data_IF_495283795353
#
_entry.id   IF_495283795353
#
_cell.length_a   1.000
_cell.length_b   1.000
_cell.length_c   1.000
_cell.angle_alpha   90.00
_cell.angle_beta   90.00
_cell.angle_gamma   90.00
#
_symmetry.space_group_name_H-M   'P 1'
#
loop_
_entity.id
_entity.type
_entity.pdbx_description
1 polymer ?
#
# COMPACT_ATOMS: atom_id res chain seq x y z
N UNK A 1 -49.20 5.48 13.48
CA UNK A 1 -48.11 6.10 12.73
C UNK A 1 -46.74 5.65 13.53
N UNK A 2 -46.67 6.67 14.76
CA UNK A 2 -45.82 6.32 15.78
C UNK A 2 -45.27 4.93 16.08
N UNK A 3 -45.59 3.96 15.98
CA UNK A 3 -45.55 2.60 16.88
C UNK A 3 -45.10 1.52 15.64
N UNK A 4 -45.60 2.19 14.65
CA UNK A 4 -45.09 1.58 12.74
C UNK A 4 -44.14 2.25 12.72
N UNK A 5 -43.96 3.41 12.98
CA UNK A 5 -42.32 3.86 12.94
C UNK A 5 -41.22 3.06 13.56
N UNK A 6 -41.67 2.93 15.10
CA UNK A 6 -40.95 2.03 16.15
C UNK A 6 -40.47 0.83 15.41
N UNK A 7 -41.07 0.02 14.63
CA UNK A 7 -41.01 -1.42 14.62
C UNK A 7 -40.28 -1.40 13.22
N UNK A 8 -40.58 -0.65 12.29
CA UNK A 8 -39.83 -0.25 11.44
C UNK A 8 -38.33 -0.35 11.34
N UNK A 9 -37.76 0.75 12.45
CA UNK A 9 -36.71 1.26 12.67
C UNK A 9 -35.95 0.06 14.18
N UNK A 10 -36.58 -0.36 14.81
CA UNK A 10 -36.39 -1.96 15.68
C UNK A 10 -35.98 -2.69 14.53
N UNK A 11 -36.58 -3.27 13.20
CA UNK A 11 -36.02 -3.91 12.25
C UNK A 11 -35.02 -3.72 11.85
N UNK A 12 -34.77 -2.42 11.47
CA UNK A 12 -33.47 -1.38 10.25
C UNK A 12 -32.83 -2.08 11.23
N UNK A 13 -32.32 -1.50 12.62
CA UNK A 13 -30.87 -1.72 13.61
C UNK A 13 -31.16 -3.20 14.41
N UNK A 14 -31.52 -3.92 13.26
CA UNK A 14 -31.51 -5.51 13.90
C UNK A 14 -31.56 -5.82 15.16
N UNK A 15 -32.29 -4.91 16.14
CA UNK A 15 -32.84 -4.83 17.82
C UNK A 15 -31.60 -4.71 18.65
N UNK A 16 -30.96 -3.97 18.25
CA UNK A 16 -29.14 -3.52 18.84
C UNK A 16 -29.61 -2.19 19.33
N UNK A 17 -30.63 -1.33 19.19
CA UNK A 17 -31.48 -0.22 19.87
C UNK A 17 -31.95 -0.67 20.78
N UNK A 18 -32.44 -0.08 22.07
CA UNK A 18 -33.28 -0.36 23.32
C UNK A 18 -34.51 0.48 22.89
N UNK A 19 -35.58 0.47 23.25
CA UNK A 19 -36.88 0.87 23.38
C UNK A 19 -36.20 2.38 23.36
N UNK A 20 -35.74 2.79 24.84
CA UNK A 20 -35.50 4.65 25.10
C UNK A 20 -35.16 5.23 23.82
N UNK A 21 -33.59 4.54 23.64
CA UNK A 21 -32.85 4.53 22.13
C UNK A 21 -33.56 5.19 21.01
N UNK A 22 -34.92 4.10 20.37
CA UNK A 22 -35.27 4.38 19.54
C UNK A 22 -36.20 5.63 19.85
N UNK A 23 -36.75 5.77 20.89
CA UNK A 23 -37.99 6.81 20.93
C UNK A 23 -37.20 8.20 20.89
N UNK A 24 -35.63 7.89 21.89
CA UNK A 24 -34.71 9.41 21.92
C UNK A 24 -34.78 9.72 20.57
N UNK A 25 -34.34 8.76 19.55
CA UNK A 25 -33.68 9.08 18.14
C UNK A 25 -34.79 9.69 17.29
N UNK A 26 -36.23 8.86 17.52
CA UNK A 26 -37.51 9.75 16.95
C UNK A 26 -37.45 11.58 17.23
N UNK A 27 -37.63 11.82 18.62
CA UNK A 27 -37.63 13.10 19.06
C UNK A 27 -36.41 13.80 18.83
N UNK A 28 -34.84 13.13 18.92
CA UNK A 28 -33.65 14.08 18.25
C UNK A 28 -34.23 14.11 16.62
N UNK A 29 -34.58 13.67 15.84
CA UNK A 29 -34.68 13.69 13.99
C UNK A 29 -36.01 14.53 13.84
N UNK A 30 -36.89 14.21 14.84
CA UNK A 30 -38.28 15.06 14.41
C UNK A 30 -38.00 16.55 14.23
N UNK A 31 -38.99 16.92 13.18
CA UNK A 31 -39.01 18.24 12.52
C UNK A 31 -39.98 19.07 13.52
N UNK A 32 -38.87 20.06 14.36
CA UNK A 32 -39.58 20.94 15.28
C UNK A 32 -39.64 22.57 14.99
N UNK A 33 -39.59 22.72 13.41
CA UNK A 33 -39.79 24.03 12.83
C UNK A 33 -40.96 24.59 12.17
N UNK A 34 -41.25 25.52 11.71
CA UNK A 34 -42.42 26.34 11.35
C UNK A 34 -43.60 26.08 12.66
N UNK A 35 -44.68 25.25 11.85
CA UNK A 35 -45.92 25.09 12.17
C UNK A 35 -46.35 23.87 13.77
N UNK A 36 -44.93 23.02 13.30
CA UNK A 36 -44.50 21.74 14.51
C UNK A 36 -43.69 22.39 15.49
N UNK A 37 -43.03 23.52 15.78
CA UNK A 37 -42.14 24.22 16.64
C UNK A 37 -43.20 24.47 17.88
N UNK A 38 -43.92 24.14 17.77
CA UNK A 38 -45.47 24.75 19.31
C UNK A 38 -45.38 23.29 19.93
N UNK A 39 -44.42 23.16 20.84
CA UNK A 39 -44.42 21.96 21.60
C UNK A 39 -45.35 21.77 22.77
N UNK A 40 -46.56 22.24 23.11
CA UNK A 40 -48.01 22.39 23.54
C UNK A 40 -48.63 21.53 22.74
N UNK A 41 -48.77 21.77 21.48
CA UNK A 41 -49.65 21.32 20.33
C UNK A 41 -48.87 19.74 19.84
N UNK A 42 -47.89 20.09 19.88
CA UNK A 42 -47.02 18.82 18.63
C UNK A 42 -46.26 18.15 19.71
N UNK A 43 -45.68 18.07 20.47
CA UNK A 43 -44.51 17.55 21.59
C UNK A 43 -42.90 18.39 20.49
N UNK A 44 -42.69 17.32 20.32
CA UNK A 44 -41.50 17.30 19.57
C UNK A 44 -41.45 17.71 18.72
N UNK A 45 -42.70 17.71 17.48
CA UNK A 45 -42.78 17.99 16.40
C UNK A 45 -43.37 16.99 15.36
N UNK A 46 -42.92 17.37 14.27
CA UNK A 46 -43.28 16.22 13.10
C UNK A 46 -42.44 14.88 12.96
N UNK A 47 -43.40 13.82 13.01
CA UNK A 47 -42.11 12.21 12.85
C UNK A 47 -41.65 12.68 11.52
N UNK A 48 -40.02 12.24 11.68
CA UNK A 48 -39.45 12.17 10.17
C UNK A 48 -38.54 10.68 10.26
N UNK A 49 -39.31 9.70 9.76
CA UNK A 49 -38.77 8.63 9.62
C UNK A 49 -37.11 8.24 8.88
N UNK A 50 -37.42 9.41 7.59
CA UNK A 50 -35.93 9.69 6.49
C UNK A 50 -35.22 10.06 7.54
N UNK A 51 -35.43 10.89 8.37
CA UNK A 51 -34.22 11.41 9.54
C UNK A 51 -33.82 10.09 10.48
N UNK A 52 -35.01 9.29 11.12
CA UNK A 52 -34.26 8.35 12.44
C UNK A 52 -33.90 6.93 11.72
N UNK A 53 -33.75 7.12 10.30
CA UNK A 53 -32.91 6.25 9.79
C UNK A 53 -31.56 6.12 9.27
N UNK A 54 -31.49 7.10 8.87
CA UNK A 54 -30.39 7.48 8.20
C UNK A 54 -29.45 8.48 9.30
N UNK A 55 -28.32 7.65 9.50
CA UNK A 55 -27.20 8.34 10.33
C UNK A 55 -27.38 9.80 10.56
N UNK A 56 -26.99 10.21 12.06
CA UNK A 56 -27.20 11.33 12.79
C UNK A 56 -25.91 11.65 13.16
N UNK A 57 -25.40 12.75 12.14
CA UNK A 57 -23.58 13.18 12.71
C UNK A 57 -23.06 11.78 11.67
N UNK A 58 -21.35 11.99 11.71
CA UNK A 58 -20.57 11.68 10.71
C UNK A 58 -20.18 10.04 11.84
N UNK A 59 -21.00 8.80 11.07
CA UNK A 59 -20.69 7.85 11.72
C UNK A 59 -18.66 7.38 11.99
N UNK A 60 -18.81 6.86 12.97
CA UNK A 60 -17.80 6.10 13.58
C UNK A 60 -17.08 4.59 13.63
N UNK A 61 -16.13 4.63 13.38
CA UNK A 61 -15.77 3.07 13.94
C UNK A 61 -14.83 2.90 15.49
N UNK A 62 -15.21 1.83 16.18
CA UNK A 62 -15.34 1.86 18.15
C UNK A 62 -14.67 0.48 17.63
N UNK A 63 -13.89 0.41 18.53
CA UNK A 63 -13.40 -0.95 18.91
C UNK A 63 -14.39 -1.92 19.75
N UNK A 64 -14.05 -3.07 19.07
CA UNK A 64 -14.73 -4.38 19.91
C UNK A 64 -14.79 -3.96 21.70
N UNK A 65 -15.60 -4.28 21.91
CA UNK A 65 -15.78 -4.25 23.52
C UNK A 65 -15.62 -2.81 24.30
N UNK A 66 -15.77 -1.58 23.32
CA UNK A 66 -16.33 -0.69 23.56
C UNK A 66 -17.46 -0.28 24.30
N UNK A 67 -18.11 0.36 25.26
CA UNK A 67 -19.25 1.11 25.40
C UNK A 67 -19.67 2.42 24.74
N UNK A 68 -20.64 2.12 23.99
CA UNK A 68 -21.28 3.30 23.42
C UNK A 68 -22.73 3.88 24.24
N UNK A 69 -22.44 5.21 24.14
CA UNK A 69 -23.41 5.69 24.76
C UNK A 69 -23.51 7.24 23.94
N UNK A 70 -25.43 7.14 23.61
CA UNK A 70 -25.75 8.77 23.16
C UNK A 70 -25.32 9.90 23.98
N UNK A 71 -25.26 10.08 24.91
CA UNK A 71 -24.67 11.10 25.69
C UNK A 71 -23.39 10.96 25.65
N UNK A 72 -22.12 10.20 25.11
CA UNK A 72 -20.78 10.86 25.44
C UNK A 72 -20.72 11.29 23.39
N UNK A 73 -19.42 12.08 23.47
CA UNK A 73 -19.45 12.82 22.36
C UNK A 73 -19.01 11.36 21.90
N UNK A 74 -18.59 11.77 20.21
CA UNK A 74 -18.05 10.37 19.03
C UNK A 74 -16.76 10.22 19.55
N UNK A 75 -16.44 9.12 20.33
CA UNK A 75 -15.49 8.35 20.52
C UNK A 75 -14.35 7.76 18.97
N UNK A 76 -15.19 7.71 18.25
CA UNK A 76 -14.92 6.58 17.00
C UNK A 76 -13.89 7.79 15.62
N UNK A 77 -13.48 6.38 15.26
CA UNK A 77 -12.27 7.01 14.50
C UNK A 77 -13.73 7.30 13.11
N UNK A 78 -13.80 8.63 12.53
CA UNK A 78 -14.90 9.09 11.92
C UNK A 78 -14.67 8.38 9.79
N UNK A 79 -15.94 7.66 9.56
CA UNK A 79 -15.48 6.86 8.29
C UNK A 79 -15.28 7.81 7.17
N UNK A 80 -15.18 8.99 7.57
CA UNK A 80 -14.18 9.87 6.31
C UNK A 80 -13.03 10.20 6.44
N UNK A 81 -12.15 9.35 7.40
CA UNK A 81 -10.81 9.13 7.22
C UNK A 81 -10.64 7.80 7.04
N UNK A 82 -11.30 6.69 7.47
CA UNK A 82 -10.78 5.73 7.27
C UNK A 82 -10.26 5.15 5.66
N UNK A 83 -9.52 5.07 5.74
CA UNK A 83 -8.39 4.20 4.16
C UNK A 83 -7.58 3.30 4.61
N UNK A 84 -7.29 2.30 3.65
CA UNK A 84 -6.41 1.27 3.67
C UNK A 84 -5.66 1.20 2.35
N UNK A 85 -4.24 1.74 2.24
CA UNK A 85 -3.99 2.06 0.61
C UNK A 85 -3.32 0.77 0.46
N UNK A 86 -3.05 -0.17 0.08
CA UNK A 86 -2.19 -1.42 -0.20
C UNK A 86 -1.64 -0.65 -0.89
N UNK A 87 0.25 -1.23 -0.96
CA UNK A 87 1.19 -0.91 -1.44
C UNK A 87 1.53 -1.84 -2.49
N UNK A 88 2.48 -2.08 -3.59
CA UNK A 88 2.69 -2.99 -4.69
C UNK A 88 2.92 -4.20 -4.58
N UNK A 89 4.13 -4.51 -3.09
CA UNK A 89 4.31 -5.72 -2.98
C UNK A 89 3.45 -6.67 -1.96
N UNK A 90 1.94 -6.10 -1.43
CA UNK A 90 1.08 -6.11 -0.97
C UNK A 90 -0.32 -6.57 -1.61
N UNK A 91 -0.03 -6.19 -2.95
CA UNK A 91 -1.03 -6.31 -4.05
C UNK A 91 -2.62 -6.45 -3.55
N UNK A 92 -3.35 -7.18 -4.08
CA UNK A 92 -4.66 -7.37 -3.77
C UNK A 92 -5.29 -8.07 -2.40
N UNK A 93 -3.79 -8.39 -1.63
CA UNK A 93 -3.88 -9.12 -0.16
C UNK A 93 -4.99 -8.59 0.52
N UNK A 94 -4.50 -7.00 0.57
CA UNK A 94 -6.01 -6.41 1.92
C UNK A 94 -7.22 -6.61 1.57
N UNK A 95 -7.45 -6.21 0.16
CA UNK A 95 -8.54 -5.52 -0.60
C UNK A 95 -9.57 -6.97 -0.55
N UNK A 96 -8.91 -8.28 -0.72
CA UNK A 96 -9.48 -9.55 -0.46
C UNK A 96 -9.45 -10.19 1.05
N UNK A 97 -8.76 -9.71 1.86
CA UNK A 97 -9.16 -10.35 3.03
C UNK A 97 -10.22 -8.94 3.86
N UNK A 98 -10.38 -8.52 3.57
CA UNK A 98 -11.58 -7.45 3.64
C UNK A 98 -12.98 -7.57 2.78
N UNK A 99 -12.57 -8.12 1.68
CA UNK A 99 -13.42 -8.19 1.26
C UNK A 99 -14.81 -9.54 1.63
N UNK A 100 -15.93 -9.84 1.58
CA UNK A 100 -17.26 -10.04 1.86
C UNK A 100 -17.18 -9.74 3.01
N UNK A 101 -16.56 -8.92 4.26
CA UNK A 101 -16.31 -8.51 5.53
C UNK A 101 -17.67 -7.61 5.63
N UNK A 102 -18.78 -7.24 6.30
CA UNK A 102 -19.67 -6.35 6.94
C UNK A 102 -19.05 -5.64 7.77
N UNK A 103 -18.48 -4.68 8.36
CA UNK A 103 -18.00 -3.87 8.89
C UNK A 103 -19.22 -2.58 9.66
N UNK A 104 -19.52 -2.11 11.05
CA UNK A 104 -20.34 -1.34 11.54
C UNK A 104 -19.62 -0.23 11.72
N UNK A 105 -20.40 1.07 11.77
CA UNK A 105 -20.03 2.05 12.40
C UNK A 105 -20.73 2.75 12.95
N UNK A 106 -20.41 3.80 14.03
CA UNK A 106 -21.76 4.18 14.80
C UNK A 106 -21.70 5.54 14.70
N UNK A 107 -23.16 6.20 14.72
CA UNK A 107 -23.61 7.62 14.34
C UNK A 107 -23.72 8.20 16.07
N UNK A 108 -24.04 9.36 15.85
CA UNK A 108 -23.77 10.01 17.39
C UNK A 108 -24.73 9.46 18.18
N UNK A 109 -25.62 8.93 17.93
CA UNK A 109 -26.55 8.49 18.82
C UNK A 109 -26.37 7.08 18.86
N UNK A 110 -25.36 7.07 18.39
CA UNK A 110 -25.39 5.15 18.90
C UNK A 110 -25.51 4.11 18.18
N UNK A 111 -26.23 4.49 17.37
CA UNK A 111 -27.03 3.71 15.85
C UNK A 111 -25.68 2.90 15.56
N UNK A 112 -25.75 1.68 14.95
CA UNK A 112 -25.09 1.06 14.47
C UNK A 112 -25.44 1.27 12.85
N UNK A 113 -24.84 1.22 12.05
CA UNK A 113 -24.60 1.63 10.11
C UNK A 113 -23.26 0.42 9.74
N UNK A 114 -24.29 -0.51 8.40
CA UNK A 114 -23.49 -1.29 8.31
C UNK A 114 -22.58 -1.26 6.52
N UNK A 115 -21.71 -1.33 6.38
CA UNK A 115 -20.75 -1.48 5.25
C UNK A 115 -20.09 -2.78 4.88
N UNK A 116 -19.64 -2.48 3.29
CA UNK A 116 -18.52 -3.46 3.26
C UNK A 116 -17.35 -3.15 3.54
N UNK A 117 -16.56 -3.70 4.10
CA UNK A 117 -14.91 -3.33 4.71
C UNK A 117 -14.22 -2.97 3.57
N UNK A 118 -14.22 -3.83 2.36
CA UNK A 118 -13.32 -3.57 1.36
C UNK A 118 -13.88 -1.89 0.57
N UNK A 119 -14.90 -1.43 1.08
CA UNK A 119 -15.23 -0.31 0.36
C UNK A 119 -14.05 0.76 0.54
N UNK A 120 -13.33 0.06 2.04
CA UNK A 120 -12.28 1.58 2.35
C UNK A 120 -11.19 0.87 2.27
N UNK A 121 -10.45 0.32 1.84
CA UNK A 121 -9.04 -0.58 0.86
C UNK A 121 -9.19 0.50 -0.55
N UNK A 122 -7.65 0.83 -0.81
CA UNK A 122 -7.79 1.25 -2.14
C UNK A 122 -6.29 0.61 -2.63
N UNK A 123 -5.71 0.51 -3.75
CA UNK A 123 -4.77 0.03 -3.87
C UNK A 123 -4.13 1.41 -4.62
N UNK A 124 -2.90 0.97 -4.16
CA UNK A 124 -1.75 2.35 -4.44
C UNK A 124 -1.44 1.60 -5.63
N UNK A 125 -1.37 2.75 -7.07
CA UNK A 125 -0.87 1.94 -8.28
C UNK A 125 0.92 2.11 -7.75
N UNK A 126 1.45 0.82 -8.73
CA UNK A 126 2.49 0.09 -8.93
C UNK A 126 3.69 1.49 -9.37
N UNK A 127 4.50 0.50 -9.96
CA UNK A 127 5.71 1.43 -10.27
C UNK A 127 5.31 2.72 -11.43
N UNK A 128 5.41 3.52 -11.27
CA UNK A 128 4.54 4.89 -12.13
C UNK A 128 5.00 4.51 -13.83
N UNK A 129 4.46 5.47 -15.07
CA UNK A 129 5.28 5.43 -16.27
C UNK A 129 6.69 6.45 -16.09
N UNK A 130 6.26 7.80 -15.29
CA UNK A 130 7.43 7.87 -14.47
C UNK A 130 9.14 7.03 -14.31
N UNK A 131 8.71 6.43 -12.93
CA UNK A 131 9.37 5.49 -12.57
C UNK A 131 10.46 4.43 -13.37
N UNK A 132 9.03 3.97 -14.64
CA UNK A 132 9.48 2.70 -15.66
C UNK A 132 10.38 3.59 -16.92
N UNK A 133 9.56 4.91 -17.01
CA UNK A 133 10.28 5.38 -18.30
C UNK A 133 12.01 6.17 -18.04
N UNK A 134 12.22 6.11 -16.51
CA UNK A 134 13.74 6.45 -15.77
C UNK A 134 14.40 5.26 -15.85
N UNK A 135 14.11 3.83 -15.74
CA UNK A 135 14.33 2.43 -15.64
C UNK A 135 14.86 2.54 -16.98
N UNK A 136 13.73 2.91 -18.03
CA UNK A 136 14.48 2.76 -19.86
C UNK A 136 15.20 3.80 -20.04
N UNK A 137 15.20 5.37 -19.23
CA UNK A 137 16.26 6.10 -19.95
C UNK A 137 17.59 5.64 -19.46
N UNK A 138 17.52 4.97 -17.87
CA UNK A 138 18.76 5.01 -16.89
C UNK A 138 18.93 3.64 -17.08
N UNK A 139 19.09 2.30 -17.77
CA UNK A 139 19.43 0.84 -17.59
C UNK A 139 20.49 1.05 -16.31
N UNK A 140 20.36 0.18 -15.44
CA UNK A 140 21.22 -0.50 -14.35
C UNK A 140 22.25 -0.36 -14.72
N UNK A 141 23.28 0.33 -14.66
CA UNK A 141 24.44 -0.14 -15.19
C UNK A 141 25.43 -0.67 -13.61
N UNK A 142 26.12 -1.71 -13.82
CA UNK A 142 27.34 -2.17 -13.21
C UNK A 142 28.02 -0.96 -13.64
N UNK A 143 28.22 -0.53 -12.01
CA UNK A 143 29.34 0.83 -12.46
C UNK A 143 30.62 -0.05 -11.52
N UNK A 144 31.96 0.23 -12.67
CA UNK A 144 33.38 -0.30 -11.94
C UNK A 144 33.81 -0.36 -11.03
N UNK A 145 34.39 -1.09 -10.15
CA UNK A 145 34.60 -0.92 -8.53
C UNK A 145 35.64 0.51 -8.74
N UNK A 146 35.68 1.32 -7.88
CA UNK A 146 36.56 2.68 -7.91
C UNK A 146 38.09 2.54 -7.81
N UNK A 147 38.76 3.13 -7.83
CA UNK A 147 40.16 2.79 -7.80
C UNK A 147 40.70 4.21 -6.21
N UNK A 148 39.82 4.92 -6.27
CA UNK A 148 39.92 5.53 -5.11
C UNK A 148 38.51 6.01 -4.66
N UNK A 149 38.31 6.53 -3.48
CA UNK A 149 36.81 6.73 -3.03
C UNK A 149 36.26 7.70 -3.24
N UNK A 150 35.24 7.48 -3.59
CA UNK A 150 33.90 8.39 -4.40
C UNK A 150 32.86 8.71 -3.40
N UNK A 151 32.19 9.57 -3.05
CA UNK A 151 31.02 10.20 -2.13
C UNK A 151 29.97 10.86 -3.48
N UNK A 152 28.66 10.37 -3.51
CA UNK A 152 27.63 10.43 -4.22
C UNK A 152 26.52 10.99 -3.35
N UNK A 153 26.06 12.66 -3.66
CA UNK A 153 25.13 12.34 -2.62
C UNK A 153 23.97 13.01 -3.67
N UNK A 154 22.88 12.47 -3.75
CA UNK A 154 21.62 12.56 -4.89
C UNK A 154 20.69 12.78 -3.91
N UNK A 155 19.61 14.30 -4.20
CA UNK A 155 18.30 14.54 -3.34
C UNK A 155 17.14 14.04 -4.12
N UNK A 156 16.20 13.93 -3.74
CA UNK A 156 14.89 12.75 -4.35
C UNK A 156 15.48 11.75 -5.47
N UNK A 157 16.16 10.47 -5.15
CA UNK A 157 17.17 9.61 -5.80
C UNK A 157 16.08 8.73 -6.01
N UNK A 158 15.67 8.73 -7.71
CA UNK A 158 14.59 7.49 -7.83
C UNK A 158 14.58 6.85 -7.41
N UNK A 159 13.68 5.94 -6.71
CA UNK A 159 13.91 4.22 -6.45
C UNK A 159 14.70 3.55 -7.25
N UNK A 160 15.62 2.60 -6.68
CA UNK A 160 15.87 1.78 -7.90
C UNK A 160 14.99 0.97 -7.92
N UNK A 161 14.48 0.22 -9.26
CA UNK A 161 13.31 -0.06 -9.22
C UNK A 161 13.24 -2.09 -8.91
N UNK A 162 14.02 -2.43 -8.10
CA UNK A 162 14.25 -3.99 -7.81
C UNK A 162 14.55 -4.02 -5.74
N UNK A 163 13.96 -4.51 -5.79
CA UNK A 163 14.12 -4.98 -3.93
C UNK A 163 13.38 -4.23 -3.02
N UNK A 164 13.83 -3.66 -1.77
CA UNK A 164 13.12 -3.18 -0.55
C UNK A 164 13.75 -1.34 -1.33
N UNK A 165 15.13 -1.29 -1.60
CA UNK A 165 15.58 -0.13 -2.05
C UNK A 165 14.89 0.66 -3.06
N UNK A 166 13.30 0.06 -3.74
CA UNK A 166 12.60 0.99 -4.43
C UNK A 166 11.42 1.78 -3.39
N UNK A 167 11.66 0.92 -2.39
CA UNK A 167 10.47 2.07 -0.93
C UNK A 167 11.20 3.54 -0.70
N UNK A 168 12.76 3.38 -1.07
CA UNK A 168 13.12 4.68 -1.11
C UNK A 168 13.27 5.49 -2.06
N UNK A 169 12.22 5.71 -2.87
CA UNK A 169 11.62 7.00 -3.76
C UNK A 169 11.53 7.87 -3.12
N UNK A 170 12.51 9.24 -4.08
CA UNK A 170 12.23 10.57 -3.76
C UNK A 170 13.45 10.49 -2.03
N UNK A 171 13.83 9.62 -2.02
CA UNK A 171 14.25 10.19 -0.57
C UNK A 171 15.85 10.31 -1.11
N UNK A 172 16.47 11.07 -0.12
CA UNK A 172 17.92 11.79 -0.28
C UNK A 172 18.76 10.75 0.28
N UNK A 173 19.96 10.10 -0.67
CA UNK A 173 20.66 9.14 -0.92
C UNK A 173 22.34 9.67 -0.84
N UNK A 174 22.82 8.98 0.23
CA UNK A 174 24.78 9.23 0.02
C UNK A 174 24.88 8.12 0.42
N UNK A 175 25.93 8.37 -1.03
CA UNK A 175 26.37 6.85 -1.58
C UNK A 175 28.21 7.56 -1.24
N UNK A 176 28.74 6.46 -0.07
CA UNK A 176 30.10 6.01 -0.41
C UNK A 176 30.70 4.48 -0.81
N UNK A 177 31.78 4.95 -1.70
CA UNK A 177 31.98 4.08 -2.41
C UNK A 177 33.42 3.79 -2.83
N UNK A 178 33.93 2.61 -2.27
CA UNK A 178 35.65 2.60 -1.97
C UNK A 178 36.36 1.79 -2.81
N UNK A 179 38.02 1.66 -2.78
CA UNK A 179 38.67 0.12 -2.94
C UNK A 179 38.00 -0.76 -2.68
N UNK A 180 38.12 -1.77 -3.47
CA UNK A 180 37.94 -2.64 -2.66
C UNK A 180 36.65 -3.52 -2.93
N UNK A 181 35.58 -2.77 -3.48
CA UNK A 181 34.32 -2.81 -4.01
C UNK A 181 33.08 -2.82 -3.07
N UNK A 182 33.31 -2.24 -2.28
CA UNK A 182 32.61 -2.08 -0.83
C UNK A 182 32.09 -0.53 -1.11
N UNK A 183 30.72 -1.07 -1.01
CA UNK A 183 30.21 0.88 -1.04
C UNK A 183 29.01 0.93 0.31
N UNK A 184 28.36 1.53 0.89
CA UNK A 184 27.87 2.02 1.82
C UNK A 184 26.89 3.61 1.20
N UNK A 185 25.64 2.92 1.13
CA UNK A 185 23.97 3.95 0.92
C UNK A 185 23.27 4.17 1.97
N UNK A 186 23.54 5.51 2.66
CA UNK A 186 22.51 6.15 3.60
C UNK A 186 21.73 6.64 2.45
N UNK A 187 20.42 6.19 3.00
CA UNK A 187 18.61 7.02 2.18
C UNK A 187 18.27 7.63 3.41
N UNK A 188 17.24 8.43 3.51
CA UNK A 188 16.89 9.68 4.01
C UNK A 188 15.52 10.17 3.47
N UNK A 189 14.42 10.06 3.79
CA UNK A 189 13.49 11.03 3.66
C UNK A 189 13.00 11.30 4.72
N UNK A 190 12.77 12.65 5.51
CA UNK A 190 12.16 13.08 6.69
C UNK A 190 10.82 12.61 7.26
N UNK A 191 10.85 12.25 8.35
CA UNK A 191 9.53 11.41 9.00
C UNK A 191 8.69 10.50 8.22
N UNK A 192 9.45 9.72 7.19
CA UNK A 192 9.20 9.02 5.60
C UNK A 192 9.87 7.22 6.29
N UNK A 193 11.27 7.87 5.90
CA UNK A 193 12.23 6.63 5.82
C UNK A 193 13.04 7.00 6.32
N UNK A 194 13.98 5.62 6.94
CA UNK A 194 15.85 5.81 6.95
C UNK A 194 16.15 4.67 6.28
N UNK A 195 17.15 4.71 5.73
CA UNK A 195 17.74 3.89 5.42
C UNK A 195 19.61 3.21 5.49
N UNK A 196 19.97 2.22 5.21
CA UNK A 196 21.40 1.69 5.33
C UNK A 196 21.71 0.60 4.15
N UNK A 197 22.20 0.99 2.74
CA UNK A 197 22.54 -0.53 2.17
C UNK A 197 24.39 -0.55 2.26
N UNK A 198 24.79 -1.65 2.06
CA UNK A 198 26.14 -1.81 2.73
C UNK A 198 25.80 -2.84 1.01
N UNK A 199 27.11 -2.82 -0.13
CA UNK A 199 27.11 -3.41 -0.92
C UNK A 199 28.53 -3.71 -1.42
N UNK A 200 28.72 -5.40 -1.47
CA UNK A 200 30.31 -5.38 -1.93
C UNK A 200 30.59 -6.21 -3.67
N UNK A 201 31.24 -5.94 -4.35
CA UNK A 201 31.40 -6.74 -5.27
C UNK A 201 33.11 -6.92 -5.73
N UNK A 202 33.75 -7.75 -5.17
CA UNK A 202 34.94 -8.54 -5.30
C UNK A 202 35.01 -8.09 -5.97
N UNK A 203 36.76 -7.98 -6.08
CA UNK A 203 37.53 -7.36 -7.35
C UNK A 203 38.17 -8.81 -7.64
N UNK A 204 38.47 -9.89 -6.52
CA UNK A 204 38.64 -11.13 -7.00
C UNK A 204 37.75 -12.01 -7.94
N UNK A 205 36.33 -11.87 -7.47
CA UNK A 205 35.23 -12.33 -8.19
C UNK A 205 34.38 -11.28 -8.62
N UNK A 206 34.92 -10.79 -9.85
CA UNK A 206 34.61 -9.33 -10.22
C UNK A 206 32.93 -9.62 -10.97
N UNK A 207 32.20 -10.52 -11.47
CA UNK A 207 31.04 -11.48 -11.54
C UNK A 207 30.00 -11.53 -11.03
N UNK A 208 30.68 -11.34 -9.11
CA UNK A 208 29.50 -11.79 -8.24
C UNK A 208 29.11 -10.28 -7.54
N UNK A 209 28.07 -9.75 -7.20
CA UNK A 209 27.94 -8.90 -6.12
C UNK A 209 27.21 -9.68 -4.63
N UNK A 210 27.28 -8.99 -3.59
CA UNK A 210 26.42 -9.17 -2.73
C UNK A 210 25.90 -7.57 -1.93
N UNK A 211 24.85 -7.85 -1.84
CA UNK A 211 24.00 -6.28 -1.24
C UNK A 211 23.13 -7.35 0.56
N UNK A 212 23.58 -6.00 1.52
CA UNK A 212 22.72 -6.34 2.60
C UNK A 212 22.15 -4.92 2.69
N UNK A 213 20.77 -4.53 3.09
CA UNK A 213 20.09 -3.39 3.91
C UNK A 213 19.47 -3.58 4.93
N UNK A 214 18.82 -2.10 5.62
CA UNK A 214 17.96 -2.27 6.86
C UNK A 214 16.87 -0.82 5.77
N UNK A 215 15.81 -0.92 6.25
CA UNK A 215 14.92 0.12 5.66
C UNK A 215 13.92 -0.12 7.43
N UNK A 216 14.02 1.47 7.80
CA UNK A 216 13.23 1.93 8.53
C UNK A 216 11.68 2.92 7.94
N UNK A 217 10.50 2.19 7.69
CA UNK A 217 9.60 3.13 7.11
C UNK A 217 8.84 3.58 8.18
N UNK A 218 8.64 5.19 8.33
CA UNK A 218 7.53 5.89 9.41
C UNK A 218 6.17 5.74 8.57
N UNK A 219 5.38 5.48 9.26
CA UNK A 219 3.45 5.83 9.00
C UNK A 219 3.20 4.89 7.54
N UNK A 220 4.31 3.99 6.85
CA UNK A 220 4.15 2.95 5.66
C UNK A 220 4.28 1.88 5.85
N UNK A 221 4.19 0.72 5.32
CA UNK A 221 4.42 -0.87 5.37
C UNK A 221 4.55 -1.08 3.84
N UNK A 222 5.66 -1.49 3.23
CA UNK A 222 6.08 -1.63 1.98
C UNK A 222 4.95 -0.72 1.07
N UNK A 223 5.25 0.61 1.30
CA UNK A 223 4.36 1.55 0.45
C UNK A 223 2.85 1.50 0.93
N UNK A 224 2.59 0.85 1.98
CA UNK A 224 1.18 0.93 2.48
C UNK A 224 1.01 1.31 3.07
N UNK A 225 -0.56 2.55 3.25
CA UNK A 225 -0.71 3.42 4.14
C UNK A 225 -1.86 3.29 5.10
N UNK A 226 -1.95 3.22 6.13
CA UNK A 226 -3.55 3.46 7.26
C UNK A 226 -3.85 4.85 7.14
N UNK A 227 -4.66 4.96 6.94
CA UNK A 227 -5.80 6.11 7.99
C UNK A 227 -7.02 5.77 8.72
N UNK A 228 -7.38 6.69 9.55
CA UNK A 228 -8.21 6.86 10.55
C UNK A 228 -8.96 5.39 11.52
N UNK A 229 -9.42 4.71 11.18
CA UNK A 229 -9.77 3.28 11.58
C UNK A 229 -8.86 2.37 11.47
N UNK A 230 -8.15 2.58 10.37
CA UNK A 230 -6.62 1.48 10.32
C UNK A 230 -5.75 1.88 10.74
N UNK A 231 -5.40 2.79 11.70
CA UNK A 231 -4.51 3.15 12.05
C UNK A 231 -3.22 3.87 11.59
N UNK A 232 -2.05 3.75 11.93
CA UNK A 232 -0.90 4.05 11.45
C UNK A 232 -0.16 2.87 11.32
N UNK A 233 0.58 2.77 10.19
CA UNK A 233 1.23 1.44 9.98
C UNK A 233 3.17 2.08 9.98
N UNK A 234 3.83 0.92 10.12
CA UNK A 234 5.14 0.97 10.24
C UNK A 234 5.78 -0.17 10.11
N UNK A 235 7.36 -0.16 9.37
CA UNK A 235 7.57 -1.04 9.39
C UNK A 235 9.55 -1.11 9.41
N UNK A 236 10.02 -2.38 10.16
CA UNK A 236 11.43 -2.44 10.28
C UNK A 236 11.82 -3.67 9.27
N UNK A 237 12.54 -3.45 7.82
CA UNK A 237 12.67 -4.33 7.20
C UNK A 237 14.26 -4.42 7.23
N UNK A 238 14.94 -5.71 7.02
CA UNK A 238 16.17 -6.19 6.77
C UNK A 238 16.03 -7.65 5.21
N UNK A 239 17.07 -6.38 4.39
CA UNK A 239 17.06 -8.00 3.00
C UNK A 239 18.48 -7.79 3.07
N UNK A 240 18.45 -9.01 1.56
CA UNK A 240 19.76 -9.63 1.69
C UNK A 240 19.50 -9.82 -0.16
N UNK A 241 20.74 -9.71 -0.72
CA UNK A 241 20.66 -9.65 -2.21
C UNK A 241 21.75 -10.57 -2.93
N UNK A 242 21.67 -11.19 -3.94
CA UNK A 242 23.32 -11.62 -4.56
C UNK A 242 22.69 -11.06 -6.05
N UNK A 243 23.67 -11.10 -7.05
CA UNK A 243 23.88 -11.07 -8.12
C UNK A 243 25.17 -11.57 -8.72
N UNK A 244 24.54 -12.07 -10.18
CA UNK A 244 25.55 -12.44 -10.89
C UNK A 244 25.47 -12.05 -12.32
N UNK A 245 27.03 -11.68 -13.05
CA UNK A 245 27.44 -11.48 -14.58
C UNK A 245 27.69 -12.88 -14.64
N UNK A 246 27.64 -12.52 -15.90
CA UNK A 246 28.76 -13.38 -17.49
C UNK A 246 28.35 -12.82 -18.72
N UNK A 247 29.23 -13.79 -19.36
CA UNK A 247 28.89 -13.32 -21.08
C UNK A 247 28.30 -14.77 -21.73
N UNK A 248 27.76 -14.77 -22.61
CA UNK A 248 27.36 -15.98 -23.08
C UNK A 248 27.38 -15.66 -25.00
N UNK A 249 28.50 -16.29 -25.80
CA UNK A 249 28.88 -15.26 -26.52
C UNK A 249 29.14 -13.34 -26.38
N UNK A 250 28.01 -13.42 -27.53
CA UNK A 250 27.42 -12.24 -28.20
C UNK A 250 26.69 -11.37 -26.71
N UNK A 251 26.10 -12.15 -26.22
CA UNK A 251 25.37 -11.56 -24.92
C UNK A 251 26.41 -11.36 -23.69
N UNK A 252 25.97 -10.16 -22.84
CA UNK A 252 25.93 -9.57 -21.44
C UNK A 252 24.58 -10.44 -20.77
N UNK A 253 24.62 -11.21 -19.80
CA UNK A 253 23.83 -11.30 -18.64
C UNK A 253 23.97 -11.26 -17.47
N UNK A 254 22.70 -10.77 -16.74
CA UNK A 254 22.90 -10.26 -15.16
C UNK A 254 21.58 -10.95 -14.63
N UNK A 255 21.77 -11.07 -13.98
CA UNK A 255 20.87 -11.78 -12.56
C UNK A 255 21.00 -11.37 -11.27
N UNK A 256 20.09 -10.73 -10.70
CA UNK A 256 20.11 -10.78 -9.28
C UNK A 256 18.77 -11.25 -8.52
N UNK A 257 18.67 -11.68 -7.04
CA UNK A 257 17.85 -12.18 -6.07
C UNK A 257 17.91 -11.16 -5.01
N UNK A 258 16.75 -11.17 -4.63
CA UNK A 258 16.55 -10.69 -3.40
C UNK A 258 15.37 -11.17 -2.48
N UNK A 259 15.50 -11.07 -1.25
CA UNK A 259 15.03 -12.27 -0.07
C UNK A 259 15.10 -10.88 1.11
N UNK A 260 13.88 -10.82 2.05
CA UNK A 260 13.80 -9.91 2.91
C UNK A 260 12.76 -10.17 4.21
N UNK A 261 12.94 -10.06 5.49
CA UNK A 261 12.33 -10.40 6.53
C UNK A 261 11.49 -8.88 6.67
N UNK A 262 10.59 -8.50 7.31
CA UNK A 262 9.38 -7.12 7.25
C UNK A 262 8.88 -7.38 8.98
N UNK A 263 9.23 -6.70 9.68
CA UNK A 263 8.64 -6.65 11.16
C UNK A 263 7.77 -5.06 11.45
N UNK A 264 6.54 -5.60 11.06
CA UNK A 264 5.23 -4.68 10.68
C UNK A 264 4.58 -4.31 12.10
N UNK A 265 4.55 -2.79 12.26
CA UNK A 265 4.23 -2.29 13.73
C UNK A 265 2.49 -1.85 13.17
N UNK A 266 1.82 -1.72 14.14
CA UNK A 266 0.48 -1.12 13.75
C UNK A 266 0.31 -0.25 15.46
N UNK A 267 -0.11 1.25 15.07
CA UNK A 267 -0.56 2.40 16.10
C UNK A 267 -1.82 2.79 15.68
N UNK A 268 -2.34 2.99 16.96
CA UNK A 268 -3.64 4.20 16.80
C UNK A 268 -4.93 3.01 16.27
N UNK A 269 -4.80 1.91 15.46
CA UNK A 269 -5.88 1.05 14.74
C UNK A 269 -7.24 0.60 15.40
N UNK A 270 -8.04 0.43 15.11
CA UNK A 270 -9.23 0.18 15.89
C UNK A 270 -9.73 -1.38 15.01
N UNK A 271 -9.25 -1.47 13.52
CA UNK A 271 -9.31 -2.39 12.98
C UNK A 271 -8.57 -3.68 12.71
N UNK A 272 -7.36 -3.32 12.56
CA UNK A 272 -5.82 -4.08 12.20
C UNK A 272 -5.38 -4.21 14.25
N UNK A 273 -5.39 -5.71 14.32
CA UNK A 273 -4.89 -6.25 15.59
C UNK A 273 -3.40 -5.95 15.55
N UNK A 274 -2.86 -7.06 14.39
CA UNK A 274 -1.64 -7.55 14.53
C UNK A 274 -1.60 -7.30 13.38
N UNK A 275 -0.43 -7.25 12.38
CA UNK A 275 0.75 -7.71 11.65
C UNK A 275 1.53 -8.98 11.82
N UNK A 276 1.66 -10.16 11.56
CA UNK A 276 2.65 -10.92 11.59
C UNK A 276 4.13 -10.16 10.61
N UNK A 277 5.56 -11.15 10.82
CA UNK A 277 6.25 -10.63 10.29
C UNK A 277 6.21 -11.63 8.72
N UNK A 278 6.72 -10.62 7.61
CA UNK A 278 6.48 -10.55 6.45
C UNK A 278 7.75 -11.65 5.63
N UNK A 279 7.77 -12.29 5.02
CA UNK A 279 8.89 -12.55 3.96
C UNK A 279 8.46 -12.10 2.91
N UNK A 280 9.60 -11.46 1.88
CA UNK A 280 9.54 -10.71 0.45
C UNK A 280 10.31 -11.35 -0.26
N UNK A 281 10.42 -11.36 -1.59
CA UNK A 281 10.99 -11.91 -2.42
C UNK A 281 11.35 -10.51 -3.79
N UNK A 282 12.43 -10.15 -4.68
CA UNK A 282 12.12 -9.92 -5.56
C UNK A 282 13.15 -10.14 -6.99
N UNK A 283 12.99 -9.92 -7.61
CA UNK A 283 14.32 -10.70 -9.01
C UNK A 283 14.36 -10.25 -10.46
N UNK A 284 15.84 -10.11 -10.94
CA UNK A 284 15.98 -9.31 -12.10
C UNK A 284 16.47 -10.18 -13.02
N UNK A 285 16.29 -10.89 -14.01
CA UNK A 285 17.25 -11.30 -15.06
C UNK A 285 16.87 -10.60 -16.54
N UNK A 286 18.62 -10.02 -17.12
CA UNK A 286 19.28 -9.12 -18.11
C UNK A 286 20.29 -10.08 -18.95
N UNK A 287 19.20 -9.51 -20.22
CA UNK A 287 20.18 -10.01 -21.57
C UNK A 287 20.55 -9.13 -22.03
N UNK A 288 21.89 -8.73 -22.60
CA UNK A 288 22.21 -7.42 -23.76
C UNK A 288 23.00 -7.60 -24.61
N UNK A 289 22.64 -7.71 -26.08
CA UNK A 289 23.98 -8.05 -26.99
C UNK A 289 23.70 -6.30 -27.83
N UNK A 290 25.16 -6.25 -27.74
CA UNK A 290 26.12 -5.50 -29.08
C UNK A 290 25.63 -5.66 -30.45
N UNK A 291 25.21 -5.39 -31.30
CA UNK A 291 24.89 -6.20 -32.85
C UNK A 291 25.93 -5.17 -33.32
N UNK A 292 26.75 -5.63 -34.82
CA UNK A 292 28.02 -5.34 -35.41
C UNK A 292 27.46 -4.01 -36.13
N UNK A 293 26.33 -3.12 -36.22
CA UNK A 293 25.97 -2.22 -37.25
C UNK A 293 26.04 -0.72 -35.95
N UNK A 294 26.42 -1.51 -35.17
CA UNK A 294 26.16 -0.23 -33.47
C UNK A 294 25.36 -0.65 -32.35
N UNK A 295 24.03 -1.26 -33.16
CA UNK A 295 22.87 -1.39 -32.25
C UNK A 295 23.20 -2.38 -30.69
N UNK A 296 22.01 -1.92 -30.17
CA UNK A 296 22.19 -2.97 -29.05
C UNK A 296 20.87 -3.27 -28.41
N UNK A 297 21.02 -4.55 -28.57
CA UNK A 297 19.52 -5.22 -28.06
C UNK A 297 20.00 -5.67 -26.24
N UNK A 298 18.46 -5.43 -25.76
CA UNK A 298 18.94 -5.69 -24.17
C UNK A 298 17.06 -6.05 -24.15
N UNK A 299 17.07 -7.53 -23.48
CA UNK A 299 15.81 -7.76 -22.93
C UNK A 299 15.69 -8.18 -21.29
N UNK A 300 14.65 -8.52 -20.47
CA UNK A 300 14.99 -8.55 -19.11
C UNK A 300 13.90 -8.83 -18.61
N UNK A 301 13.85 -10.17 -17.76
CA UNK A 301 12.65 -10.46 -17.20
C UNK A 301 12.22 -9.70 -15.64
N UNK A 302 11.56 -9.40 -14.76
CA UNK A 302 11.44 -9.47 -13.54
C UNK A 302 10.46 -9.67 -12.84
N UNK A 303 10.53 -9.68 -11.35
CA UNK A 303 9.52 -9.56 -10.84
C UNK A 303 9.90 -8.53 -9.29
N UNK A 304 8.74 -7.32 -9.08
CA UNK A 304 9.14 -6.29 -8.19
C UNK A 304 8.58 -7.30 -7.13
N UNK A 305 9.30 -6.34 -6.02
CA UNK A 305 9.40 -6.64 -4.90
C UNK A 305 7.58 -7.10 -4.08
N UNK A 306 7.88 -8.32 -3.77
CA UNK A 306 6.09 -9.28 -3.37
C UNK A 306 6.57 -9.64 -1.92
N UNK A 307 5.19 -9.92 -1.27
CA UNK A 307 5.50 -10.42 0.26
C UNK A 307 4.72 -11.70 -0.31
N UNK A 308 5.41 -13.00 0.40
CA UNK A 308 5.23 -14.30 0.09
C UNK A 308 4.79 -15.40 1.01
N UNK A 309 4.67 -14.40 2.37
CA UNK A 309 4.23 -15.08 3.46
C UNK A 309 4.13 -14.10 4.24
N UNK A 310 2.85 -13.87 5.64
CA UNK A 310 2.92 -13.32 6.22
C UNK A 310 1.03 -12.96 6.65
N UNK A 311 0.68 -12.89 7.83
CA UNK A 311 -0.74 -12.40 8.18
C UNK A 311 -1.68 -11.23 9.04
N UNK A 312 -2.54 -10.67 8.40
CA UNK A 312 -3.01 -9.52 9.28
C UNK A 312 -3.91 -10.23 10.11
N UNK A 313 -4.07 -10.09 11.32
CA UNK A 313 -5.14 -10.45 12.12
C UNK A 313 -5.96 -8.70 12.57
N UNK A 314 -7.64 -8.86 12.50
CA UNK A 314 -8.39 -8.00 12.04
C UNK A 314 -9.58 -8.23 13.43
N UNK A 315 -10.26 -7.13 13.88
CA UNK A 315 -10.99 -6.91 14.93
C UNK A 315 -12.19 -6.15 14.50
N UNK A 316 -13.62 -6.21 13.56
CA UNK A 316 -13.99 -5.72 12.98
C UNK A 316 -15.44 -5.47 13.60
N UNK A 317 -15.78 -4.17 14.04
CA UNK A 317 -16.93 -3.96 14.61
C UNK A 317 -18.38 -4.75 13.83
N UNK A 318 -19.25 -5.38 13.97
CA UNK A 318 -20.45 -6.09 13.58
C UNK A 318 -21.90 -5.26 14.22
N UNK A 319 -21.77 -4.75 15.05
CA UNK A 319 -22.96 -3.97 15.48
C UNK A 319 -22.06 -3.96 17.18
N UNK A 320 -23.55 -3.60 17.68
CA UNK A 320 -23.94 -3.69 18.93
C UNK A 320 -24.40 -4.59 20.28
N UNK A 321 -24.49 -4.86 21.19
CA UNK A 321 -25.82 -5.22 22.43
C UNK A 321 -26.91 -4.32 22.37
N UNK A 322 -28.20 -4.37 22.75
CA UNK A 322 -28.93 -3.52 23.25
C UNK A 322 -28.87 -2.34 24.51
N UNK A 323 -27.68 -2.80 25.04
CA UNK A 323 -26.69 -1.98 26.19
C UNK A 323 -25.86 -1.48 26.24
N UNK A 324 -25.60 -0.95 24.36
CA UNK A 324 -24.60 -0.28 23.83
C UNK A 324 -23.05 -0.86 23.76
N UNK A 325 -22.78 -2.19 24.19
CA UNK A 325 -21.59 -3.13 23.76
C UNK A 325 -21.31 -3.05 22.53
N UNK A 326 -20.18 -2.42 21.98
CA UNK A 326 -19.87 -2.93 20.67
C UNK A 326 -19.53 -4.38 20.32
N UNK A 327 -19.56 -5.59 19.46
CA UNK A 327 -19.14 -6.53 19.65
C UNK A 327 -18.68 -6.42 17.72
N UNK A 328 -18.10 -7.94 17.62
CA UNK A 328 -17.11 -7.64 16.59
C UNK A 328 -17.36 -9.17 16.47
N UNK A 329 -16.37 -9.12 14.90
CA UNK A 329 -15.80 -10.71 14.53
C UNK A 329 -14.60 -9.80 14.60
N UNK A 330 -13.43 -11.24 14.78
CA UNK A 330 -12.18 -10.88 14.75
C UNK A 330 -11.94 -12.63 13.90
N UNK A 331 -11.09 -11.79 12.93
CA UNK A 331 -10.20 -13.17 11.82
C UNK A 331 -8.64 -13.17 11.53
N UNK A 332 -8.04 -13.75 11.31
CA UNK A 332 -6.39 -13.51 10.27
C UNK A 332 -7.25 -14.13 8.92
N UNK A 333 -6.23 -12.97 8.18
CA UNK A 333 -6.25 -13.26 6.48
C UNK A 333 -4.30 -13.17 5.82
N UNK A 334 -4.21 -13.95 5.27
CA UNK A 334 -2.71 -14.12 4.16
C UNK A 334 -2.57 -13.02 3.76
N UNK A 335 -1.59 -12.30 4.03
CA UNK A 335 -0.74 -11.05 3.13
C UNK A 335 -0.14 -10.97 1.58
N UNK A 336 0.42 -12.21 1.41
CA UNK A 336 0.60 -12.92 0.45
C UNK A 336 -0.58 -12.40 -0.94
N UNK A 337 -0.24 -11.45 -1.88
CA UNK A 337 -1.07 -11.01 -3.23
C UNK A 337 -1.53 -12.74 -4.13
N UNK A 338 -2.46 -12.24 -4.17
CA UNK A 338 -3.72 -13.26 -5.55
C UNK A 338 -2.80 -13.84 -6.45
N UNK A 339 -1.76 -12.76 -6.84
CA UNK A 339 -0.85 -12.90 -8.48
C UNK A 339 0.91 -13.00 -7.88
N UNK A 340 1.41 -12.97 -9.22
CA UNK A 340 2.49 -12.88 -9.14
C UNK A 340 2.92 -11.81 -10.20
N UNK A 341 3.40 -10.67 -10.26
CA UNK A 341 3.32 -9.56 -11.65
C UNK A 341 4.53 -9.85 -11.93
N UNK A 342 4.94 -10.65 -13.55
CA UNK A 342 6.69 -10.34 -14.49
C UNK A 342 6.15 -9.48 -15.21
N UNK A 343 7.20 -8.50 -15.08
CA UNK A 343 7.88 -7.68 -16.58
C UNK A 343 8.74 -8.26 -17.04
N UNK A 344 8.34 -8.35 -18.63
CA UNK A 344 9.31 -8.65 -19.67
C UNK A 344 9.23 -7.31 -20.87
N UNK A 345 10.63 -6.97 -20.44
CA UNK A 345 11.14 -5.72 -21.11
C UNK A 345 12.08 -5.75 -22.05
N UNK A 346 11.37 -5.75 -23.27
CA UNK A 346 12.74 -5.35 -24.28
C UNK A 346 12.91 -4.07 -25.08
N UNK A 347 14.48 -3.70 -24.92
CA UNK A 347 14.74 -2.28 -25.84
C UNK A 347 15.65 -2.63 -26.77
N UNK A 348 15.70 -1.88 -27.81
CA UNK A 348 16.51 -1.08 -28.97
C UNK A 348 17.08 -0.08 -29.14
N UNK A 349 18.49 0.08 -28.85
CA UNK A 349 19.18 1.28 -29.17
C UNK A 349 20.14 0.91 -30.75
N UNK A 350 19.57 1.96 -30.86
CA UNK A 350 20.28 2.35 -32.99
C UNK A 350 20.98 4.03 -32.85
N UNK A 351 21.63 3.97 -33.61
CA UNK A 351 22.63 5.15 -34.07
C UNK A 351 22.06 5.79 -35.20
N UNK A 352 20.93 6.47 -34.71
CA UNK A 352 20.17 7.89 -36.30
C UNK A 352 20.79 8.87 -35.84
N UNK A 353 21.20 9.67 -36.73
CA UNK A 353 21.54 11.16 -36.92
C UNK A 353 22.12 11.49 -36.13
N UNK A 354 23.29 10.98 -36.27
CA UNK A 354 24.23 11.65 -35.22
C UNK A 354 24.16 11.54 -33.55
N UNK A 355 23.01 10.37 -32.83
CA UNK A 355 22.23 10.34 -31.46
C UNK A 355 22.40 8.78 -31.78
N UNK A 356 21.38 8.94 -30.65
CA UNK A 356 20.91 7.41 -30.18
C UNK A 356 19.40 7.47 -30.05
N UNK A 357 18.84 6.38 -30.92
CA UNK A 357 17.39 6.03 -30.59
C UNK A 357 17.29 5.21 -29.77
N UNK A 358 16.49 5.29 -29.03
CA UNK A 358 15.70 4.13 -27.74
C UNK A 358 14.46 3.49 -28.11
N UNK A 359 14.21 2.40 -28.67
CA UNK A 359 12.93 1.81 -28.35
C UNK A 359 12.72 1.08 -27.39
N UNK A 360 11.43 1.11 -26.51
CA UNK A 360 11.04 0.09 -25.49
C UNK A 360 9.61 -0.59 -25.36
N UNK A 361 9.55 -2.10 -25.12
CA UNK A 361 8.41 -1.94 -25.14
C UNK A 361 8.42 -2.89 -23.37
N UNK A 362 7.82 -2.75 -22.48
CA UNK A 362 7.36 -3.26 -21.11
C UNK A 362 6.10 -4.57 -21.28
N UNK A 363 5.77 -5.39 -20.85
CA UNK A 363 4.60 -6.14 -20.72
C UNK A 363 4.90 -6.74 -19.29
N UNK A 364 3.62 -6.43 -18.52
CA UNK A 364 3.47 -6.31 -17.06
C UNK A 364 2.34 -7.89 -16.69
N UNK A 365 2.76 -9.06 -16.79
CA UNK A 365 1.51 -9.76 -16.35
C UNK A 365 1.19 -9.74 -14.98
N UNK A 366 -0.07 -9.59 -14.53
CA UNK A 366 -0.96 -9.78 -13.12
C UNK A 366 -0.18 -8.37 -12.44
N UNK A 367 -0.39 -7.34 -12.84
CA UNK A 367 0.26 -5.94 -11.98
C UNK A 367 -0.26 -5.94 -10.86
N UNK A 368 0.32 -5.52 -10.32
CA UNK A 368 0.64 -5.22 -8.58
C UNK A 368 0.13 -6.56 -7.92
N UNK A 369 0.49 -7.92 -8.66
CA UNK A 369 0.59 -8.99 -7.86
C UNK A 369 -1.08 -9.35 -7.89
N UNK A 370 -2.01 -8.86 -9.13
CA UNK A 370 -3.26 -9.50 -9.35
C UNK A 370 -3.81 -10.08 -10.05
N UNK A 371 -4.29 -11.36 -9.64
CA UNK A 371 -4.06 -12.54 -10.85
C UNK A 371 -5.43 -12.41 -11.59
N UNK A 372 -6.32 -11.58 -11.39
CA UNK A 372 -7.20 -11.28 -12.25
C UNK A 372 -7.33 -9.75 -12.80
N UNK A 373 -6.09 -8.81 -12.89
CA UNK A 373 -5.79 -8.00 -13.61
C UNK A 373 -5.30 -8.15 -14.77
N UNK A 374 -5.50 -7.76 -15.64
CA UNK A 374 -5.25 -7.76 -17.15
C UNK A 374 -3.74 -7.37 -17.62
N UNK A 375 -3.30 -7.98 -18.04
CA UNK A 375 -1.54 -7.37 -18.55
C UNK A 375 -1.73 -6.15 -19.30
N UNK A 376 -0.76 -5.33 -18.56
CA UNK A 376 -0.33 -4.10 -19.13
C UNK A 376 1.08 -3.91 -19.99
N UNK A 377 0.87 -3.21 -20.59
CA UNK A 377 1.57 -2.79 -22.19
C UNK A 377 2.09 -1.45 -22.16
N UNK A 378 3.39 -1.16 -22.18
CA UNK A 378 3.82 0.23 -21.55
C UNK A 378 4.92 0.24 -22.96
N UNK A 379 5.02 1.17 -23.87
CA UNK A 379 6.21 1.73 -24.75
C UNK A 379 6.57 3.06 -24.56
N UNK A 380 7.76 2.81 -24.66
CA UNK A 380 8.92 4.36 -24.78
C UNK A 380 9.69 4.72 -25.90
N UNK A 381 9.90 5.47 -26.54
CA UNK A 381 10.40 6.12 -26.95
C UNK A 381 11.54 7.28 -26.65
N UNK A 382 12.76 7.53 -27.22
CA UNK A 382 13.47 8.07 -26.84
C UNK A 382 14.56 8.45 -27.59
N UNK A 383 15.21 9.73 -27.38
CA UNK A 383 16.23 9.99 -28.30
C UNK A 383 17.01 11.28 -27.80
N UNK A 384 18.29 10.58 -27.69
CA UNK A 384 19.66 11.55 -27.15
C UNK A 384 20.78 11.75 -28.13
N UNK A 385 20.42 12.95 -28.11
CA UNK A 385 21.37 13.66 -29.45
C UNK A 385 23.18 14.06 -28.54
N UNK A 386 23.74 14.09 -29.51
CA UNK A 386 25.27 14.04 -29.62
C UNK A 386 25.76 15.52 -30.04
N UNK A 387 25.19 16.77 -29.54
CA UNK A 387 25.73 17.88 -30.30
C UNK A 387 26.45 18.60 -29.03
#
# INVERSE_FOLDING_TARGET
MVSGGLAVMKQLFRNQLSNTELVSRLFTTAKDDGIYANAATYGHGLLDLGAATNPWGTPGFMETSQSISAAAAPQGAPITAAALAAGPALGDSLSQALSSKEIAAFDSLGAPFWFNAAAFTVEVPGATVATRLQDFLHPSQWQPVPQTWQFHVQENAPATAYGHLALANGASRFTMAGPQGIAASLLQEPEHLQGLALSWNPPSMPMVSFSAGYIKEHESLLDSHGNGAFGQLSAETSFISAGLKGTAGRWSLSVVGEVGAVTPSVASSRLIDTISRLSTSAFRLQARRSLDNGNALSISLSQPLRVDHGTAAFSLPTGRTPDGVVTGASFSSPLAPSGRQLDVTTKLELPLAGGDLSLGVTRSSEPQHQRTAAPEWIFFTGYRAAW
#
